data_IF_610958750811
#
_entry.id   IF_610958750811
#
_cell.length_a   1.000
_cell.length_b   1.000
_cell.length_c   1.000
_cell.angle_alpha   90.00
_cell.angle_beta   90.00
_cell.angle_gamma   90.00
#
_symmetry.space_group_name_H-M   'P 1'
#
loop_
_entity.id
_entity.type
_entity.pdbx_description
1 polymer ?
#
# COMPACT_ATOMS: atom_id res chain seq x y z
N UNK A 1 -32.60 8.53 2.75
CA UNK A 1 -31.30 9.07 2.28
C UNK A 1 -30.72 10.11 3.03
N UNK A 2 -29.82 9.40 3.24
CA UNK A 2 -29.23 10.76 4.14
C UNK A 2 -28.64 11.95 3.49
N UNK A 3 -28.88 13.12 4.36
CA UNK A 3 -29.05 14.58 3.70
C UNK A 3 -27.36 14.87 3.67
N UNK A 4 -26.53 14.62 3.04
CA UNK A 4 -25.16 14.77 2.99
C UNK A 4 -25.13 16.18 1.87
N UNK A 5 -24.61 17.12 2.36
CA UNK A 5 -24.42 18.38 1.67
C UNK A 5 -22.84 18.77 1.98
N UNK A 6 -22.09 18.22 2.71
CA UNK A 6 -20.85 18.87 3.05
C UNK A 6 -20.10 17.53 3.04
N UNK A 7 -19.32 17.10 2.36
CA UNK A 7 -18.17 15.80 2.16
C UNK A 7 -16.76 16.38 2.45
N UNK A 8 -16.24 15.81 3.58
CA UNK A 8 -14.73 15.78 3.52
C UNK A 8 -13.89 14.63 3.25
N UNK A 9 -12.70 15.38 1.89
CA UNK A 9 -11.50 13.81 2.24
C UNK A 9 -10.63 14.56 2.37
N UNK A 10 -9.59 13.49 2.86
CA UNK A 10 -8.21 13.34 3.01
C UNK A 10 -7.69 12.38 2.97
N UNK A 11 -5.78 12.78 2.42
CA UNK A 11 -5.28 11.63 2.66
C UNK A 11 -4.15 11.09 3.72
N UNK A 12 -4.03 10.26 3.69
CA UNK A 12 -2.97 9.78 5.47
C UNK A 12 -2.53 8.35 5.27
N UNK A 13 -1.22 8.28 5.54
CA UNK A 13 -0.24 7.29 5.87
C UNK A 13 1.15 7.43 4.73
N UNK A 14 1.33 6.62 4.51
CA UNK A 14 2.35 6.05 3.11
C UNK A 14 1.64 6.79 2.02
N UNK A 15 2.28 7.42 0.81
CA UNK A 15 1.54 7.89 -0.29
C UNK A 15 1.76 7.08 -1.28
N UNK A 16 0.70 7.00 -2.20
CA UNK A 16 0.31 5.33 -3.10
C UNK A 16 0.04 5.61 -4.33
N UNK A 17 0.31 5.52 -5.69
CA UNK A 17 0.44 5.80 -6.71
C UNK A 17 -1.31 5.22 -6.88
N UNK A 18 -2.42 6.42 -7.68
CA UNK A 18 -3.26 6.35 -7.54
C UNK A 18 -4.72 7.03 -6.65
N UNK A 19 -3.93 7.79 -5.14
CA UNK A 19 -4.73 8.67 -4.10
C UNK A 19 -5.17 9.60 -5.15
N UNK A 20 -4.54 10.31 -6.03
CA UNK A 20 -4.85 11.60 -6.64
C UNK A 20 -6.40 11.37 -8.10
N UNK A 21 -6.18 9.87 -7.92
CA UNK A 21 -7.36 9.05 -8.93
C UNK A 21 -8.83 8.69 -8.44
N UNK A 22 -8.46 8.60 -6.76
CA UNK A 22 -9.22 8.26 -5.79
C UNK A 22 -10.30 9.82 -5.63
N UNK A 23 -9.19 11.10 -5.00
CA UNK A 23 -9.33 11.98 -5.15
C UNK A 23 -10.76 12.75 -6.20
N UNK A 24 -10.05 12.59 -6.96
CA UNK A 24 -11.23 12.95 -8.70
C UNK A 24 -12.25 12.35 -8.50
N UNK A 25 -12.22 11.24 -8.26
CA UNK A 25 -13.58 10.28 -8.20
C UNK A 25 -14.74 10.57 -7.26
N UNK A 26 -14.04 10.99 -6.43
CA UNK A 26 -14.80 11.18 -4.88
C UNK A 26 -15.23 12.65 -4.97
N UNK A 27 -14.65 13.46 -5.69
CA UNK A 27 -15.17 15.03 -5.96
C UNK A 27 -16.18 14.88 -7.18
N UNK A 28 -15.88 14.24 -8.34
CA UNK A 28 -16.58 14.17 -9.47
C UNK A 28 -17.83 13.79 -9.15
N UNK A 29 -17.88 12.53 -8.21
CA UNK A 29 -18.94 11.72 -8.05
C UNK A 29 -19.98 12.48 -6.78
N UNK A 30 -19.29 13.19 -5.86
CA UNK A 30 -20.18 13.82 -5.22
C UNK A 30 -20.68 15.21 -5.68
N UNK A 31 -19.88 15.73 -6.80
CA UNK A 31 -20.15 16.86 -7.49
C UNK A 31 -21.71 16.94 -8.38
N UNK A 32 -21.60 15.72 -8.87
CA UNK A 32 -22.90 15.37 -9.62
C UNK A 32 -24.35 15.03 -8.35
N UNK A 33 -23.96 14.56 -6.98
CA UNK A 33 -24.83 14.94 -6.34
C UNK A 33 -25.05 16.12 -5.39
N UNK A 34 -24.49 17.01 -6.25
CA UNK A 34 -24.75 18.93 -5.33
C UNK A 34 -24.46 18.14 -4.03
N UNK A 35 -23.07 17.55 -3.79
CA UNK A 35 -22.56 18.05 -2.59
C UNK A 35 -21.29 19.18 -2.61
N UNK A 36 -21.28 19.54 -1.75
CA UNK A 36 -19.91 20.58 -1.34
C UNK A 36 -18.44 19.46 -0.86
N UNK A 37 -17.41 19.37 -1.47
CA UNK A 37 -16.16 19.03 -1.15
C UNK A 37 -15.64 19.62 -0.37
N UNK A 38 -14.34 19.58 1.02
CA UNK A 38 -13.80 20.14 1.40
C UNK A 38 -12.58 18.62 1.35
N UNK A 39 -11.51 19.05 0.68
CA UNK A 39 -10.04 18.68 1.23
C UNK A 39 -9.17 18.97 2.31
N UNK A 40 -8.85 18.29 3.22
CA UNK A 40 -8.17 18.92 4.08
C UNK A 40 -6.65 18.16 3.61
N UNK A 41 -5.34 19.41 4.08
CA UNK A 41 -4.05 19.31 3.56
C UNK A 41 -3.41 18.35 4.51
N UNK A 42 -2.33 17.24 4.16
CA UNK A 42 -1.56 16.84 5.27
C UNK A 42 -2.29 15.98 6.28
N UNK A 43 -3.22 15.26 5.96
CA UNK A 43 -4.12 14.26 6.50
C UNK A 43 -4.83 14.50 7.50
N UNK A 44 -4.32 13.88 8.52
CA UNK A 44 -5.11 14.05 9.89
C UNK A 44 -4.61 15.72 10.93
N UNK A 45 -3.45 15.56 10.61
CA UNK A 45 -2.81 17.18 10.58
C UNK A 45 -3.37 18.50 10.54
N UNK A 46 -3.37 18.71 8.99
CA UNK A 46 -4.72 19.58 8.72
C UNK A 46 -6.35 19.91 8.91
N UNK A 47 -6.64 18.73 9.44
CA UNK A 47 -7.85 18.42 10.18
C UNK A 47 -7.95 18.99 11.20
N UNK A 48 -6.57 18.75 12.30
CA UNK A 48 -6.65 19.51 13.61
C UNK A 48 -5.95 20.76 13.65
N UNK A 49 -5.40 21.00 12.51
CA UNK A 49 -5.25 22.29 12.10
C UNK A 49 -6.09 23.26 10.96
N UNK A 50 -6.99 23.00 10.79
CA UNK A 50 -8.34 23.56 10.05
C UNK A 50 -7.16 24.25 8.78
N UNK A 51 -6.47 22.69 8.00
CA UNK A 51 -5.52 23.77 6.86
C UNK A 51 -6.55 22.92 5.81
N UNK A 52 -7.09 23.36 5.17
CA UNK A 52 -8.32 22.73 4.08
C UNK A 52 -8.67 23.61 3.10
N UNK A 53 -9.28 23.15 1.86
CA UNK A 53 -9.49 24.24 0.91
C UNK A 53 -11.19 23.69 0.44
N UNK A 54 -11.89 24.41 -0.73
CA UNK A 54 -13.28 23.44 -0.94
C UNK A 54 -12.30 22.60 -2.72
N UNK A 55 -12.62 21.51 -2.94
CA UNK A 55 -12.73 20.63 -3.85
C UNK A 55 -13.57 20.77 -5.01
N UNK A 56 -13.30 22.08 -5.87
CA UNK A 56 -14.37 21.98 -6.89
C UNK A 56 -13.45 21.07 -8.46
N UNK A 57 -14.67 20.61 -9.31
CA UNK A 57 -14.11 20.01 -10.37
C UNK A 57 -13.07 20.62 -11.12
N UNK A 58 -13.01 21.34 -11.60
CA UNK A 58 -11.22 21.87 -11.86
C UNK A 58 -10.19 21.66 -11.44
N UNK A 59 -10.25 21.77 -9.87
CA UNK A 59 -9.14 21.19 -9.01
C UNK A 59 -8.60 19.80 -9.13
N UNK A 60 -9.36 18.84 -9.57
CA UNK A 60 -9.04 17.43 -10.05
C UNK A 60 -9.25 17.55 -11.27
N UNK A 61 -8.84 18.40 -12.07
CA UNK A 61 -8.13 18.18 -13.44
C UNK A 61 -6.68 17.58 -13.85
N UNK A 62 -6.84 16.81 -14.51
CA UNK A 62 -5.31 16.24 -14.82
C UNK A 62 -4.77 16.04 -13.40
N UNK A 63 -5.04 15.42 -12.90
CA UNK A 63 -4.23 14.69 -11.81
C UNK A 63 -4.65 13.00 -11.78
N UNK A 64 -5.33 12.40 -12.40
CA UNK A 64 -5.66 11.14 -12.29
C UNK A 64 -4.03 10.39 -12.85
N UNK A 65 -2.96 10.85 -13.55
CA UNK A 65 -2.23 10.29 -13.88
C UNK A 65 -0.93 10.71 -12.81
N UNK A 66 -1.38 11.35 -12.13
CA UNK A 66 -0.15 12.05 -10.82
C UNK A 66 -0.42 11.01 -10.24
N UNK A 67 1.04 10.92 -9.55
CA UNK A 67 1.41 9.95 -8.36
C UNK A 67 1.09 10.83 -7.16
N UNK A 68 1.50 10.41 -5.72
CA UNK A 68 1.16 10.81 -4.94
C UNK A 68 -0.39 11.54 -4.11
N UNK A 69 -0.27 12.53 -3.55
CA UNK A 69 -1.62 12.87 -3.36
C UNK A 69 -1.72 14.71 -3.84
N UNK A 70 -2.09 15.43 -4.17
CA UNK A 70 -2.46 16.73 -4.11
C UNK A 70 -2.82 17.32 -3.02
N UNK A 71 -3.58 16.36 -1.64
CA UNK A 71 -3.77 16.86 -0.68
C UNK A 71 -2.74 16.53 0.84
N UNK A 72 -1.34 15.99 -0.12
CA UNK A 72 -0.56 15.70 0.38
C UNK A 72 -0.84 14.70 1.91
N UNK A 73 0.50 14.00 2.54
CA UNK A 73 0.17 13.06 3.72
C UNK A 73 1.08 13.53 4.73
N UNK A 74 0.93 13.09 6.15
CA UNK A 74 1.10 13.29 6.77
C UNK A 74 1.09 12.30 8.16
N UNK A 75 1.64 11.77 8.87
CA UNK A 75 1.91 10.86 10.27
C UNK A 75 0.70 12.12 11.20
N UNK A 76 -0.04 11.78 12.10
CA UNK A 76 -0.25 12.10 13.41
C UNK A 76 -0.35 12.05 14.39
N UNK A 77 0.50 12.00 15.28
CA UNK A 77 0.83 11.67 16.45
C UNK A 77 -0.05 12.07 17.11
N UNK A 78 -0.78 13.31 17.32
CA UNK A 78 -1.69 13.83 18.29
C UNK A 78 -3.13 13.07 18.07
N UNK A 79 -3.35 12.55 17.34
CA UNK A 79 -4.58 11.12 17.21
C UNK A 79 -4.16 10.18 17.87
N UNK A 80 -3.09 9.73 18.77
CA UNK A 80 -2.49 8.78 19.89
C UNK A 80 -2.97 9.21 20.82
N UNK A 81 -2.89 10.77 21.10
CA UNK A 81 -3.46 11.52 22.15
C UNK A 81 -4.95 11.21 22.91
N UNK A 82 -4.90 10.90 23.89
CA UNK A 82 -6.52 11.12 24.96
C UNK A 82 -7.26 12.01 23.82
N UNK A 83 -7.19 13.49 23.87
CA UNK A 83 -7.83 14.59 23.32
C UNK A 83 -7.99 14.57 21.69
N UNK A 84 -7.06 14.22 20.99
CA UNK A 84 -7.00 14.14 20.00
C UNK A 84 -8.06 14.05 18.67
N UNK A 85 -8.76 12.89 19.12
CA UNK A 85 -9.62 12.24 18.14
C UNK A 85 -11.05 13.13 18.55
N UNK A 86 -11.31 13.37 20.13
CA UNK A 86 -11.94 14.67 20.53
C UNK A 86 -12.20 16.14 19.32
N UNK A 87 -10.70 16.48 19.69
CA UNK A 87 -10.56 17.49 18.56
C UNK A 87 -11.00 17.62 17.03
N UNK A 88 -10.42 16.50 16.63
CA UNK A 88 -10.77 16.09 15.08
C UNK A 88 -11.69 16.09 14.95
N UNK A 89 -13.06 15.58 15.90
CA UNK A 89 -14.13 15.32 15.79
C UNK A 89 -15.04 16.63 15.77
N UNK A 90 -14.48 17.54 16.86
CA UNK A 90 -15.00 19.01 16.90
C UNK A 90 -14.72 19.75 15.76
N UNK A 91 -13.55 19.35 15.34
CA UNK A 91 -12.89 20.35 14.19
C UNK A 91 -13.95 20.05 12.67
N UNK A 92 -14.16 18.70 12.20
CA UNK A 92 -15.45 18.86 11.88
C UNK A 92 -17.03 19.12 12.29
N UNK A 93 -17.27 18.80 12.79
CA UNK A 93 -18.41 19.78 13.80
C UNK A 93 -18.34 21.12 13.40
N UNK A 94 -17.04 22.00 13.49
CA UNK A 94 -17.36 23.54 13.40
C UNK A 94 -17.58 23.89 12.31
N UNK A 95 -17.30 22.80 10.97
CA UNK A 95 -17.16 23.22 9.65
C UNK A 95 -18.29 22.10 9.30
N UNK A 96 -19.26 22.33 9.78
CA UNK A 96 -20.87 21.45 9.41
C UNK A 96 -20.50 20.09 7.96
N UNK A 97 -19.30 19.58 8.67
CA UNK A 97 -19.06 17.80 7.55
C UNK A 97 -20.05 17.44 7.92
N UNK A 98 -20.98 16.48 7.01
CA UNK A 98 -21.57 15.52 6.98
C UNK A 98 -20.80 14.07 7.26
N UNK A 99 -19.61 13.77 6.37
CA UNK A 99 -19.04 12.58 5.61
C UNK A 99 -17.83 13.03 5.91
N UNK A 100 -17.21 12.06 6.16
CA UNK A 100 -15.53 11.90 5.77
C UNK A 100 -15.23 10.93 5.26
N UNK A 101 -14.53 10.80 4.20
CA UNK A 101 -14.25 9.96 3.75
C UNK A 101 -12.38 10.08 3.59
N UNK A 102 -11.40 9.01 4.37
CA UNK A 102 -9.89 8.96 4.50
C UNK A 102 -9.59 7.66 3.36
N UNK A 103 -8.74 8.43 2.80
CA UNK A 103 -7.85 7.10 2.15
C UNK A 103 -6.63 7.19 2.42
N UNK A 104 -6.36 6.19 2.46
CA UNK A 104 -4.76 5.69 3.31
C UNK A 104 -5.14 3.69 3.65
N UNK A 105 -3.84 3.82 4.72
CA UNK A 105 -4.02 2.05 5.06
C UNK A 105 -4.41 1.71 6.40
N UNK A 106 -4.08 0.70 6.76
CA UNK A 106 -4.57 0.63 8.73
C UNK A 106 -4.93 1.28 9.36
N UNK A 107 -3.57 2.07 9.54
CA UNK A 107 -3.28 3.23 10.38
C UNK A 107 -4.05 4.62 10.26
N UNK A 108 -4.48 4.52 8.97
CA UNK A 108 -5.69 5.66 8.68
C UNK A 108 -6.80 5.34 9.42
N UNK A 109 -7.38 4.05 8.98
CA UNK A 109 -8.86 3.37 9.81
C UNK A 109 -8.80 3.20 11.11
N UNK A 110 -7.78 3.04 11.73
CA UNK A 110 -7.72 3.15 13.65
C UNK A 110 -7.91 4.59 13.62
N UNK A 111 -7.36 5.66 13.38
CA UNK A 111 -7.46 7.17 13.58
C UNK A 111 -8.86 7.39 13.39
N UNK A 112 -10.07 6.77 12.21
CA UNK A 112 -11.00 7.22 11.62
C UNK A 112 -12.46 6.47 12.85
N UNK A 113 -11.35 5.30 13.41
CA UNK A 113 -12.07 4.56 14.35
C UNK A 113 -12.00 5.57 15.44
N UNK A 114 -11.42 6.00 15.91
CA UNK A 114 -10.90 6.91 17.33
C UNK A 114 -11.66 8.18 17.38
N UNK A 115 -11.78 9.20 15.81
CA UNK A 115 -12.49 10.25 15.54
C UNK A 115 -14.03 9.84 15.79
N UNK A 116 -14.55 8.43 15.33
CA UNK A 116 -16.07 7.83 15.83
C UNK A 116 -16.60 7.82 16.50
N UNK A 117 -16.09 7.77 17.36
CA UNK A 117 -16.27 7.95 19.28
C UNK A 117 -16.78 9.43 19.45
N UNK A 118 -16.30 10.94 19.00
CA UNK A 118 -16.76 11.56 19.47
C UNK A 118 -17.69 12.30 18.47
N UNK A 119 -17.89 11.67 16.72
CA UNK A 119 -18.27 12.40 16.06
C UNK A 119 -19.75 11.68 15.54
N UNK A 120 -20.39 12.29 15.09
CA UNK A 120 -21.59 12.36 14.96
C UNK A 120 -21.91 11.56 13.18
N UNK A 121 -21.11 12.17 12.36
CA UNK A 121 -21.44 12.10 10.77
C UNK A 121 -20.77 10.98 10.38
N UNK A 122 -21.27 10.42 8.97
CA UNK A 122 -20.11 9.43 8.42
C UNK A 122 -19.05 9.27 7.99
N UNK A 123 -18.70 8.31 8.38
CA UNK A 123 -17.06 8.04 8.33
C UNK A 123 -16.79 6.77 7.02
N UNK A 124 -16.51 6.95 5.81
CA UNK A 124 -15.83 5.83 5.29
C UNK A 124 -14.31 6.03 4.93
N UNK A 125 -13.20 4.91 4.77
CA UNK A 125 -12.63 4.50 4.25
C UNK A 125 -12.19 4.22 3.03
N UNK A 126 -11.40 3.88 2.34
CA UNK A 126 -10.72 3.93 1.04
C UNK A 126 -9.06 3.28 1.02
N UNK A 127 -9.28 2.18 0.95
CA UNK A 127 -7.59 1.21 1.08
C UNK A 127 -6.66 1.86 -0.08
N UNK A 128 -6.06 3.22 0.41
CA UNK A 128 -4.44 3.47 -0.17
C UNK A 128 -3.55 3.23 0.43
N UNK A 129 -2.52 2.34 -0.46
CA UNK A 129 -1.52 1.80 0.01
C UNK A 129 -0.85 0.81 -1.14
N UNK A 130 0.59 1.00 -1.06
CA UNK A 130 1.26 0.20 -2.06
C UNK A 130 1.47 -1.58 -1.49
N UNK A 131 1.16 -1.91 0.30
CA UNK A 131 1.70 -2.84 0.85
C UNK A 131 0.40 -4.22 0.68
N UNK A 132 -0.70 -3.88 0.18
CA UNK A 132 -1.63 -4.45 0.22
C UNK A 132 -2.49 -5.70 1.02
N UNK A 133 -1.92 -4.92 2.39
CA UNK A 133 -2.23 -5.84 3.23
C UNK A 133 -3.53 -5.40 4.34
N UNK A 134 -4.84 -4.27 3.57
CA UNK A 134 -5.91 -4.51 4.41
C UNK A 134 -6.61 -5.09 3.74
N UNK A 135 -7.31 -6.11 5.23
CA UNK A 135 -8.49 -6.71 5.11
C UNK A 135 -9.88 -6.16 4.19
N UNK A 136 -10.51 -6.98 3.29
CA UNK A 136 -11.48 -6.79 2.53
C UNK A 136 -11.81 -6.19 1.20
N UNK A 137 -10.38 -5.98 0.44
CA UNK A 137 -10.21 -5.77 -0.69
C UNK A 137 -9.17 -6.92 -0.97
N UNK A 138 -9.50 -7.07 -2.45
CA UNK A 138 -8.28 -8.34 -3.06
C UNK A 138 -7.21 -7.34 -3.39
N UNK A 139 -7.04 -5.95 -3.50
CA UNK A 139 -6.43 -5.18 -3.90
C UNK A 139 -6.28 -3.93 -3.09
N UNK A 140 -5.40 -3.11 -3.03
CA UNK A 140 -5.03 -1.77 -2.55
C UNK A 140 -4.81 -0.52 -3.42
N UNK A 141 -5.31 0.21 -3.76
CA UNK A 141 -4.55 1.53 -4.89
C UNK A 141 -3.59 1.55 -4.48
N UNK A 142 -2.26 1.36 -5.31
CA UNK A 142 -1.15 1.85 -5.54
C UNK A 142 -0.29 0.43 -5.39
N UNK A 143 -1.22 -1.07 -5.02
CA UNK A 143 -0.19 -1.66 -5.32
C UNK A 143 0.41 -2.65 -6.67
N UNK A 144 -0.11 -2.15 -8.11
CA UNK A 144 -0.09 -2.32 -9.11
C UNK A 144 0.88 -1.68 -9.56
N UNK A 145 0.98 -0.58 -9.63
CA UNK A 145 2.40 0.67 -9.70
C UNK A 145 3.59 0.18 -8.78
N UNK A 146 3.33 0.17 -7.60
CA UNK A 146 4.24 -1.01 -7.12
C UNK A 146 4.98 -2.12 -7.46
N UNK A 147 4.53 -2.90 -8.04
CA UNK A 147 4.43 -3.89 -8.67
C UNK A 147 5.20 -3.49 -10.04
N UNK A 148 4.28 -3.22 -10.90
CA UNK A 148 5.63 -2.65 -12.05
C UNK A 148 6.71 -1.73 -11.82
N UNK A 149 6.41 -0.92 -10.50
CA UNK A 149 8.32 -0.08 -10.61
C UNK A 149 9.17 -1.48 -10.27
N UNK A 150 8.58 -2.46 -9.39
CA UNK A 150 9.42 -3.09 -9.07
C UNK A 150 9.72 -4.16 -9.99
N UNK A 151 9.16 -4.36 -10.72
CA UNK A 151 9.41 -5.21 -11.90
C UNK A 151 10.32 -4.32 -12.96
N UNK A 152 10.11 -3.26 -13.14
CA UNK A 152 11.33 -2.56 -14.50
C UNK A 152 12.41 -2.32 -13.53
N UNK A 153 12.33 -2.55 -11.87
CA UNK A 153 13.99 -2.19 -11.65
C UNK A 153 14.93 -3.62 -11.69
N UNK A 154 14.22 -4.34 -11.19
CA UNK A 154 14.40 -5.90 -11.60
C UNK A 154 14.98 -6.36 -12.62
N UNK A 155 14.31 -6.04 -13.85
CA UNK A 155 14.83 -6.50 -15.29
C UNK A 155 15.92 -5.57 -15.80
N UNK A 156 16.02 -4.36 -14.97
CA UNK A 156 17.59 -3.75 -14.94
C UNK A 156 18.42 -4.45 -14.72
N UNK A 157 17.86 -5.11 -13.25
CA UNK A 157 19.14 -5.32 -12.59
C UNK A 157 20.10 -6.81 -13.13
N UNK A 158 18.45 -7.82 -13.62
CA UNK A 158 18.94 -8.96 -14.25
C UNK A 158 19.95 -8.58 -15.39
N UNK A 159 19.60 -7.60 -16.51
CA UNK A 159 20.44 -7.17 -17.54
C UNK A 159 22.33 -7.28 -16.49
N UNK A 160 22.38 -7.10 -15.73
CA UNK A 160 23.61 -6.18 -15.42
C UNK A 160 24.27 -7.34 -14.68
N UNK A 161 23.28 -8.19 -14.20
CA UNK A 161 23.39 -9.66 -13.24
C UNK A 161 24.17 -10.49 -13.93
N UNK A 162 23.20 -10.84 -15.13
CA UNK A 162 23.73 -12.15 -16.29
C UNK A 162 24.74 -11.68 -16.97
N UNK A 163 25.56 -10.34 -16.89
CA UNK A 163 26.57 -9.65 -17.58
C UNK A 163 27.61 -10.04 -16.89
N UNK A 164 27.60 -10.09 -14.76
CA UNK A 164 28.65 -10.39 -14.08
C UNK A 164 28.61 -11.41 -13.58
N UNK A 165 27.62 -12.68 -13.27
CA UNK A 165 27.54 -14.18 -12.80
C UNK A 165 27.62 -13.73 -11.68
N UNK A 166 26.15 -12.46 -11.00
CA UNK A 166 26.67 -12.00 -9.51
C UNK A 166 24.75 -12.27 -8.82
N UNK A 167 25.23 -12.59 -7.87
CA UNK A 167 23.94 -12.94 -7.16
C UNK A 167 23.44 -11.27 -6.29
N UNK A 168 22.39 -10.94 -6.76
CA UNK A 168 21.41 -10.16 -6.25
C UNK A 168 20.15 -10.08 -5.41
N UNK A 169 20.22 -9.21 -4.53
CA UNK A 169 18.74 -8.93 -3.51
C UNK A 169 18.42 -7.84 -3.67
N UNK A 170 17.24 -8.02 -4.29
CA UNK A 170 16.48 -6.54 -3.63
C UNK A 170 15.63 -6.50 -2.95
N UNK A 171 15.37 -5.55 -2.53
CA UNK A 171 15.02 -5.34 -1.38
C UNK A 171 13.51 -4.27 -1.74
N UNK A 172 12.19 -4.93 -1.05
CA UNK A 172 11.18 -4.10 -1.77
C UNK A 172 10.27 -4.03 -0.09
N UNK A 173 9.82 -2.90 -0.66
CA UNK A 173 8.82 -2.25 0.61
C UNK A 173 7.40 -3.12 1.11
N UNK A 174 6.60 -3.73 2.07
CA UNK A 174 5.65 -4.01 2.26
C UNK A 174 5.21 -4.28 4.19
N UNK A 175 6.49 -3.26 4.78
CA UNK A 175 6.79 -3.46 6.20
C UNK A 175 6.36 -4.25 7.05
N UNK A 176 5.50 -5.23 6.91
CA UNK A 176 4.98 -6.54 7.94
C UNK A 176 4.40 -7.76 7.22
N UNK A 177 4.40 -7.24 5.45
CA UNK A 177 3.69 -8.16 4.68
C UNK A 177 4.56 -8.50 3.74
N UNK A 178 4.75 -9.75 2.87
CA UNK A 178 5.20 -10.13 1.32
C UNK A 178 4.32 -10.16 0.23
N UNK A 179 3.14 -9.51 0.65
CA UNK A 179 2.47 -9.61 -0.76
C UNK A 179 3.29 -9.20 -2.04
N UNK A 180 3.89 -7.89 -1.56
CA UNK A 180 4.60 -7.27 -3.06
C UNK A 180 5.98 -8.17 -3.35
N UNK A 181 6.17 -8.14 -2.28
CA UNK A 181 7.48 -9.25 -2.88
C UNK A 181 7.25 -10.28 -3.71
N UNK A 182 6.44 -11.23 -3.41
CA UNK A 182 5.84 -12.34 -3.93
C UNK A 182 5.22 -12.90 -4.80
N UNK A 183 4.40 -11.19 -5.15
CA UNK A 183 3.94 -10.36 -6.66
C UNK A 183 5.14 -10.50 -7.36
N UNK A 184 5.91 -9.78 -7.15
CA UNK A 184 6.93 -9.03 -8.15
C UNK A 184 7.89 -10.29 -8.27
N UNK A 185 8.41 -11.31 -7.16
CA UNK A 185 9.62 -12.37 -7.00
C UNK A 185 8.93 -13.37 -7.82
N UNK A 186 7.52 -13.73 -8.22
CA UNK A 186 7.06 -14.35 -8.98
C UNK A 186 7.09 -14.15 -10.67
N UNK A 187 6.18 -12.57 -10.85
CA UNK A 187 5.95 -12.10 -11.56
C UNK A 187 7.90 -11.46 -12.64
N UNK A 188 9.14 -11.94 -11.70
CA UNK A 188 10.31 -11.52 -12.38
C UNK A 188 10.94 -12.81 -12.28
N UNK A 189 10.43 -13.48 -12.44
CA UNK A 189 11.12 -15.06 -12.38
C UNK A 189 12.63 -15.09 -11.24
N UNK A 190 12.05 -14.69 -9.70
CA UNK A 190 13.24 -14.19 -8.77
C UNK A 190 13.04 -16.43 -8.68
N UNK A 191 14.66 -16.31 -8.62
CA UNK A 191 14.86 -17.70 -8.11
C UNK A 191 15.03 -17.86 -7.09
N UNK A 192 14.50 -16.83 -6.10
CA UNK A 192 13.54 -17.27 -4.51
C UNK A 192 13.94 -15.73 -3.95
N UNK A 193 12.50 -16.16 -3.26
CA UNK A 193 11.84 -15.22 -2.65
C UNK A 193 12.21 -15.18 -1.06
N UNK A 194 12.17 -13.74 -0.11
CA UNK A 194 12.37 -14.19 1.32
C UNK A 194 11.45 -13.22 2.10
N UNK A 195 10.32 -13.85 2.42
CA UNK A 195 9.23 -13.04 3.33
C UNK A 195 9.01 -13.37 4.61
N UNK A 196 8.14 -12.43 5.08
CA UNK A 196 7.69 -12.87 6.59
C UNK A 196 6.94 -14.48 6.77
N UNK A 197 6.09 -14.47 5.46
CA UNK A 197 5.25 -15.75 5.43
C UNK A 197 6.01 -16.89 5.45
N UNK A 198 7.18 -16.80 4.69
CA UNK A 198 8.18 -17.82 5.01
C UNK A 198 8.91 -18.12 5.61
N UNK A 199 9.16 -17.74 6.96
CA UNK A 199 9.47 -17.88 8.24
C UNK A 199 10.39 -16.70 8.55
N UNK A 200 10.90 -16.56 9.92
CA UNK A 200 12.31 -15.35 9.88
C UNK A 200 13.51 -15.71 9.72
N UNK A 201 14.42 -15.14 8.94
CA UNK A 201 15.97 -15.27 9.14
C UNK A 201 16.92 -14.83 10.43
N UNK A 202 17.89 -15.92 10.82
CA UNK A 202 18.70 -14.75 11.58
C UNK A 202 19.66 -15.33 11.23
N UNK A 203 21.38 -14.67 11.42
CA UNK A 203 22.30 -14.81 11.55
C UNK A 203 22.75 -16.30 11.56
N UNK A 204 22.10 -17.12 12.65
CA UNK A 204 22.51 -18.75 12.80
C UNK A 204 22.05 -19.62 12.06
N UNK A 205 20.42 -19.06 10.69
CA UNK A 205 20.21 -19.52 10.15
C UNK A 205 19.57 -19.26 8.70
N UNK A 206 21.12 -19.11 7.77
CA UNK A 206 21.17 -19.18 6.46
C UNK A 206 21.11 -20.08 5.66
N UNK A 207 21.56 -21.88 6.15
CA UNK A 207 21.07 -22.49 5.32
C UNK A 207 19.91 -23.13 4.26
N UNK A 208 18.69 -22.37 4.44
CA UNK A 208 17.63 -22.74 3.90
C UNK A 208 18.07 -21.49 2.85
N UNK A 209 18.90 -20.27 2.77
CA UNK A 209 18.67 -19.83 1.36
C UNK A 209 20.19 -20.28 0.99
N UNK A 210 20.86 -20.63 1.56
CA UNK A 210 22.51 -21.03 1.03
C UNK A 210 22.38 -22.14 0.15
N UNK A 211 21.37 -23.49 0.47
CA UNK A 211 21.25 -24.99 -0.37
C UNK A 211 20.87 -23.96 -1.56
N UNK A 212 19.50 -23.53 -1.75
CA UNK A 212 19.08 -23.34 -2.93
C UNK A 212 20.58 -22.98 -3.85
N UNK A 213 20.81 -22.01 -3.52
CA UNK A 213 22.11 -20.96 -4.16
C UNK A 213 23.00 -22.39 -4.78
N UNK A 214 23.78 -22.98 -3.77
CA UNK A 214 24.59 -24.08 -4.18
C UNK A 214 24.01 -24.78 -4.89
N UNK A 215 22.67 -25.59 -5.04
CA UNK A 215 22.37 -26.11 -5.86
C UNK A 215 22.40 -25.99 -7.37
N UNK A 216 21.82 -24.60 -7.50
CA UNK A 216 21.39 -23.73 -8.90
C UNK A 216 22.90 -23.56 -9.25
N UNK A 217 24.06 -23.46 -8.84
CA UNK A 217 25.38 -23.34 -9.25
C UNK A 217 25.76 -25.17 -9.46
N UNK A 218 25.59 -25.62 -8.51
CA UNK A 218 25.91 -27.68 -9.46
C UNK A 218 25.22 -27.55 -10.76
N UNK A 219 24.27 -26.75 -10.96
CA UNK A 219 23.73 -27.25 -12.32
C UNK A 219 23.83 -26.33 -13.53
N UNK A 220 23.53 -25.59 -13.80
CA UNK A 220 24.01 -24.16 -14.25
C UNK A 220 25.39 -23.39 -14.17
N UNK A 221 26.41 -24.09 -13.03
CA UNK A 221 27.70 -23.45 -12.86
C UNK A 221 27.79 -22.09 -12.75
N UNK A 222 28.87 -20.85 -13.01
CA UNK A 222 28.62 -19.63 -12.52
C UNK A 222 26.88 -19.26 -13.43
N UNK A 223 26.50 -18.52 -12.45
CA UNK A 223 25.05 -17.99 -13.00
C UNK A 223 24.28 -16.82 -12.93
N UNK A 224 23.86 -15.85 -12.77
CA UNK A 224 23.49 -15.01 -12.26
C UNK A 224 22.36 -15.59 -11.21
N UNK A 225 22.07 -15.15 -10.21
CA UNK A 225 20.76 -15.55 -9.15
C UNK A 225 20.24 -14.09 -8.59
N UNK A 226 18.53 -13.88 -8.40
CA UNK A 226 18.30 -12.74 -8.04
C UNK A 226 16.96 -13.27 -6.83
N UNK A 227 17.70 -12.79 -6.15
CA UNK A 227 16.31 -12.90 -4.80
C UNK A 227 16.24 -11.80 -4.35
N UNK A 228 14.25 -11.93 -4.10
CA UNK A 228 13.81 -10.82 -3.45
C UNK A 228 13.11 -10.95 -2.27
N UNK A 229 13.42 -10.07 -1.70
CA UNK A 229 13.10 -9.77 0.12
C UNK A 229 12.36 -8.81 0.17
N UNK A 230 11.72 -9.17 1.12
CA UNK A 230 10.77 -7.99 1.75
C UNK A 230 11.53 -7.53 3.08
N UNK A 231 11.16 -5.95 3.32
CA UNK A 231 11.77 -4.96 4.00
C UNK A 231 11.57 -5.42 5.70
N UNK A 232 12.40 -5.65 6.08
CA UNK A 232 12.90 -6.23 7.76
C UNK A 232 12.70 -7.68 7.25
N UNK A 233 13.00 -8.64 6.63
CA UNK A 233 13.16 -9.79 6.37
C UNK A 233 14.29 -9.98 7.54
N UNK A 234 15.34 -10.03 7.26
CA UNK A 234 16.79 -10.30 7.90
C UNK A 234 17.51 -8.58 9.01
N UNK A 235 17.57 -9.32 10.26
CA UNK A 235 18.40 -8.72 11.15
C UNK A 235 19.57 -7.87 10.98
N UNK A 236 19.37 -6.45 10.58
CA UNK A 236 20.34 -5.31 9.87
C UNK A 236 20.12 -5.19 8.92
N UNK A 237 19.13 -5.78 7.94
CA UNK A 237 18.28 -5.46 6.66
C UNK A 237 19.25 -6.42 5.65
N UNK A 238 18.57 -5.99 3.92
CA UNK A 238 19.45 -6.76 3.46
C UNK A 238 20.73 -6.67 2.85
N UNK A 239 21.43 -5.45 3.31
CA UNK A 239 22.81 -5.44 3.23
C UNK A 239 23.54 -6.04 4.29
N UNK A 240 23.10 -6.58 5.03
CA UNK A 240 23.78 -7.06 6.43
C UNK A 240 23.58 -8.72 5.59
N UNK A 241 22.51 -8.96 5.03
CA UNK A 241 22.26 -10.55 4.61
C UNK A 241 23.25 -10.70 3.29
N UNK A 242 23.52 -9.59 2.88
CA UNK A 242 24.29 -9.71 1.68
C UNK A 242 25.65 -10.21 1.74
N UNK A 243 26.45 -9.40 2.22
CA UNK A 243 27.77 -9.03 3.66
C UNK A 243 27.54 -10.62 4.00
N UNK A 244 26.79 -11.15 4.99
CA UNK A 244 26.88 -12.65 5.51
C UNK A 244 26.42 -13.79 4.54
N UNK A 245 26.01 -13.45 3.09
CA UNK A 245 25.93 -14.75 2.26
C UNK A 245 27.30 -14.55 1.63
N UNK A 246 27.90 -13.53 1.66
CA UNK A 246 29.25 -13.34 0.44
C UNK A 246 30.49 -14.25 1.24
N UNK A 247 30.07 -14.08 2.89
CA UNK A 247 31.40 -14.68 3.25
C UNK A 247 30.86 -16.10 3.79
N UNK A 248 29.77 -16.35 3.56
CA UNK A 248 29.32 -17.90 3.69
C UNK A 248 29.70 -18.88 2.28
N UNK A 249 29.71 -18.55 1.23
CA UNK A 249 29.63 -19.14 0.09
C UNK A 249 30.56 -18.39 -0.79
N UNK A 250 31.77 -17.24 -0.36
CA UNK A 250 32.38 -17.06 -1.35
C UNK A 250 32.00 -16.13 -2.66
N UNK A 251 30.81 -15.61 -2.72
CA UNK A 251 30.56 -15.06 -4.00
C UNK A 251 29.74 -13.92 -3.50
N UNK A 252 30.51 -12.66 -4.71
CA UNK A 252 29.94 -11.06 -4.17
C UNK A 252 28.20 -11.87 -4.36
N UNK A 253 27.42 -11.45 -3.66
CA UNK A 253 26.45 -10.56 -3.28
C UNK A 253 25.95 -9.32 -3.12
N UNK A 254 25.28 -8.83 -3.92
CA UNK A 254 25.12 -7.22 -3.67
C UNK A 254 23.47 -6.97 -3.51
N UNK A 255 23.40 -5.80 -2.23
CA UNK A 255 21.96 -5.77 -2.00
C UNK A 255 21.51 -4.27 -2.61
N UNK A 256 20.44 -3.98 -3.34
CA UNK A 256 19.70 -3.59 -4.07
C UNK A 256 18.22 -2.75 -3.50
N UNK A 257 18.34 -1.63 -2.56
CA UNK A 257 17.07 -1.39 -1.90
C UNK A 257 16.73 -0.33 -2.76
N UNK A 258 15.46 -0.43 -3.13
CA UNK A 258 14.40 0.18 -4.05
C UNK A 258 13.81 1.26 -3.32
N UNK A 259 13.31 0.91 -1.79
CA UNK A 259 13.08 2.28 -1.25
C UNK A 259 12.13 3.09 -1.51
N UNK A 260 11.64 4.11 -1.52
CA UNK A 260 10.71 4.87 -1.56
C UNK A 260 9.83 5.14 -3.03
N UNK A 261 11.03 4.88 -4.10
CA UNK A 261 10.53 4.56 -5.55
C UNK A 261 9.28 3.94 -5.87
N UNK A 262 8.70 3.06 -5.05
CA UNK A 262 7.85 2.30 -5.03
C UNK A 262 6.52 2.76 -4.67
N UNK A 263 6.81 4.04 -4.08
CA UNK A 263 5.47 4.72 -3.80
C UNK A 263 5.21 5.93 -4.70
N UNK A 264 6.20 6.05 -5.31
CA UNK A 264 6.35 7.10 -6.53
C UNK A 264 5.69 6.57 -8.13
N UNK A 265 5.87 7.54 -9.24
CA UNK A 265 5.46 7.26 -10.28
C UNK A 265 4.42 7.67 -10.86
N UNK A 266 4.27 7.66 -11.67
CA UNK A 266 2.21 7.87 -12.45
C UNK A 266 1.69 6.41 -11.89
N UNK A 267 0.30 6.34 -11.40
CA UNK A 267 -0.54 5.05 -11.37
C UNK A 267 -0.71 4.17 -12.50
N UNK A 268 -0.52 3.08 -12.76
CA UNK A 268 -0.88 2.17 -13.87
C UNK A 268 -2.46 2.00 -13.98
N UNK A 269 -2.73 1.23 -15.25
CA UNK A 269 -4.00 1.73 -15.64
C UNK A 269 -5.22 0.71 -14.25
N UNK A 270 -4.68 -0.42 -13.85
CA UNK A 270 -5.57 -1.04 -12.74
C UNK A 270 -5.60 -0.33 -11.35
N UNK A 271 -4.55 0.25 -11.58
CA UNK A 271 -4.82 1.39 -10.06
C UNK A 271 -5.97 2.65 -10.74
N UNK A 272 -5.70 3.21 -11.98
CA UNK A 272 -6.64 4.30 -11.92
C UNK A 272 -8.36 3.70 -11.86
N UNK A 273 -8.14 2.58 -12.25
CA UNK A 273 -9.78 1.99 -12.24
C UNK A 273 -9.87 1.63 -11.14
N UNK A 274 -9.30 0.95 -10.10
CA UNK A 274 -9.75 0.59 -8.97
C UNK A 274 -10.12 1.82 -8.11
N UNK A 275 -8.87 2.92 -7.93
CA UNK A 275 -9.23 4.17 -7.69
C UNK A 275 -10.13 4.95 -7.55
N UNK A 276 -10.71 5.03 -9.03
CA UNK A 276 -12.05 5.51 -9.66
C UNK A 276 -13.12 4.53 -8.95
N UNK A 277 -13.39 3.05 -9.16
CA UNK A 277 -14.53 2.46 -9.10
C UNK A 277 -14.61 2.64 -7.53
N UNK A 278 -13.53 2.77 -6.39
CA UNK A 278 -13.62 2.48 -4.99
C UNK A 278 -14.20 4.08 -4.17
N UNK A 279 -13.54 5.13 -4.86
CA UNK A 279 -13.82 6.98 -4.63
C UNK A 279 -15.52 7.06 -4.84
N UNK A 280 -16.12 6.59 -6.29
CA UNK A 280 -16.70 6.54 -6.77
C UNK A 280 -18.42 6.16 -5.84
N UNK A 281 -18.02 4.71 -5.50
CA UNK A 281 -18.72 3.56 -4.29
C UNK A 281 -18.75 4.34 -3.04
N UNK A 282 -17.70 5.20 -2.61
CA UNK A 282 -17.38 5.54 -1.51
C UNK A 282 -18.62 6.58 -1.35
N UNK A 283 -18.70 7.41 -2.81
CA UNK A 283 -20.07 8.64 -2.41
C UNK A 283 -20.97 7.65 -2.52
N UNK A 284 -21.69 7.09 -3.22
CA UNK A 284 -22.76 6.16 -3.43
C UNK A 284 -23.07 5.43 -2.09
N UNK A 285 -22.18 4.76 -1.27
CA UNK A 285 -22.73 3.98 -0.33
C UNK A 285 -22.95 4.90 0.82
N UNK A 286 -22.15 6.79 1.13
CA UNK A 286 -22.20 7.20 2.12
C UNK A 286 -24.39 7.99 1.61
N UNK A 287 -24.58 8.50 0.36
CA UNK A 287 -25.70 8.60 -0.23
C UNK A 287 -26.70 7.35 0.65
N UNK A 288 -26.42 6.40 0.57
CA UNK A 288 -26.93 5.15 1.02
C UNK A 288 -27.40 4.88 2.61
N UNK A 289 -26.61 6.02 3.14
CA UNK A 289 -26.42 5.29 4.59
C UNK A 289 -25.61 4.98 5.52
N UNK A 290 -24.23 4.71 4.67
CA UNK A 290 -23.10 3.84 5.06
C UNK A 290 -21.98 4.76 5.72
N UNK A 291 -21.62 3.45 6.70
CA UNK A 291 -21.26 4.71 8.31
C UNK A 291 -20.19 3.25 8.64
N UNK A 292 -18.90 4.00 9.03
CA UNK A 292 -17.80 2.71 9.82
C UNK A 292 -17.63 2.00 9.00
N UNK A 293 -17.46 2.11 7.39
CA UNK A 293 -17.34 0.95 6.55
C UNK A 293 -16.03 1.57 5.46
N UNK A 294 -15.38 0.51 4.66
CA UNK A 294 -14.55 0.96 4.13
C UNK A 294 -14.83 0.19 2.70
N UNK A 295 -14.49 1.23 1.72
CA UNK A 295 -14.61 0.85 0.22
C UNK A 295 -14.03 -0.15 -0.68
N UNK A 296 -13.98 -1.44 -0.47
CA UNK A 296 -13.03 -2.31 -0.90
C UNK A 296 -13.69 -3.19 -2.34
N UNK A 297 -12.68 -3.78 -3.14
CA UNK A 297 -12.93 -4.92 -4.21
C UNK A 297 -12.58 -6.06 -3.42
N UNK A 298 -13.81 -7.15 -4.15
CA UNK A 298 -13.87 -8.34 -3.89
C UNK A 298 -14.44 -9.28 -5.17
N UNK A 299 -13.56 -10.04 -5.37
CA UNK A 299 -13.74 -11.18 -6.84
C UNK A 299 -14.70 -10.06 -7.82
N UNK A 300 -13.54 -9.06 -7.95
CA UNK A 300 -13.75 -7.93 -9.12
C UNK A 300 -15.09 -6.72 -8.83
N UNK A 301 -15.80 -7.11 -8.07
CA UNK A 301 -17.11 -6.39 -7.38
C UNK A 301 -16.58 -5.13 -5.99
N UNK A 302 -17.34 -3.87 -6.46
CA UNK A 302 -17.21 -3.24 -4.83
C UNK A 302 -18.17 -3.74 -3.81
N UNK A 303 -17.22 -3.71 -2.69
CA UNK A 303 -18.06 -4.41 -1.50
C UNK A 303 -18.05 -3.00 -0.41
N UNK A 304 -18.55 -3.30 0.72
CA UNK A 304 -18.87 -2.33 1.70
C UNK A 304 -17.71 -3.25 2.79
N UNK A 305 -16.82 -2.84 3.63
CA UNK A 305 -16.30 -4.20 4.76
C UNK A 305 -16.14 -3.52 5.90
N UNK A 306 -16.57 -3.23 7.00
CA UNK A 306 -16.39 -2.72 8.32
C UNK A 306 -15.33 -2.43 9.17
N UNK A 307 -14.93 -0.85 8.99
CA UNK A 307 -13.48 -0.62 9.43
C UNK A 307 -12.96 -1.15 10.34
N UNK A 308 -14.08 -1.17 11.75
CA UNK A 308 -13.34 -2.25 12.81
C UNK A 308 -12.59 -3.45 12.41
N UNK A 309 -12.87 -4.05 10.99
CA UNK A 309 -11.91 -5.29 10.87
C UNK A 309 -11.07 -5.07 9.94
N UNK A 310 -10.48 -4.24 9.63
CA UNK A 310 -9.92 -3.97 7.91
C UNK A 310 -7.82 -4.21 8.47
N UNK A 311 -7.61 -4.75 9.81
CA UNK A 311 -6.55 -5.09 10.32
C UNK A 311 -6.53 -6.19 11.16
N UNK A 312 -7.72 -7.32 11.51
CA UNK A 312 -7.85 -8.18 12.38
C UNK A 312 -7.46 -9.21 11.79
N UNK A 313 -7.49 -9.25 10.58
CA UNK A 313 -6.91 -10.46 9.46
C UNK A 313 -5.43 -10.00 9.02
N UNK A 314 -4.78 -11.01 8.90
CA UNK A 314 -3.34 -10.92 8.28
C UNK A 314 -3.87 -11.54 6.93
N UNK A 315 -4.34 -10.95 5.94
CA UNK A 315 -4.35 -11.26 4.86
C UNK A 315 -3.87 -12.32 4.02
N UNK A 316 -4.38 -13.68 3.84
CA UNK A 316 -3.27 -14.61 3.58
C UNK A 316 -2.98 -14.68 2.05
N UNK A 317 -1.42 -14.52 1.69
CA UNK A 317 -1.29 -14.70 0.53
C UNK A 317 -1.85 -15.73 0.34
N UNK A 318 -2.04 -15.86 -1.32
CA UNK A 318 -2.44 -16.81 -2.30
C UNK A 318 -1.55 -18.53 -2.28
N UNK A 319 -2.24 -19.49 -1.58
CA UNK A 319 -1.29 -20.40 -1.03
C UNK A 319 -0.96 -21.39 -2.55
N UNK A 320 -1.79 -20.66 -3.47
CA UNK A 320 -1.49 -21.87 -4.84
C UNK A 320 0.00 -21.15 -5.01
N UNK A 321 0.29 -19.77 -5.17
CA UNK A 321 1.28 -19.32 -5.46
C UNK A 321 2.93 -18.92 -4.40
N UNK A 322 2.36 -19.31 -3.73
CA UNK A 322 3.10 -19.88 -2.62
C UNK A 322 3.95 -21.64 -2.81
N UNK A 323 2.88 -22.37 -2.66
CA UNK A 323 2.92 -23.59 -3.02
C UNK A 323 4.19 -24.11 -4.25
N UNK A 324 3.87 -23.21 -5.48
CA UNK A 324 4.34 -23.15 -6.63
C UNK A 324 5.60 -22.80 -6.64
N UNK A 325 5.95 -21.46 -5.64
CA UNK A 325 7.12 -21.00 -5.93
C UNK A 325 8.01 -22.09 -5.10
N UNK A 326 7.56 -22.52 -3.89
CA UNK A 326 8.27 -23.38 -3.03
C UNK A 326 8.67 -24.87 -4.02
N UNK A 327 8.26 -25.72 -4.64
CA UNK A 327 7.88 -26.58 -5.33
C UNK A 327 8.22 -26.44 -6.82
N UNK A 328 8.35 -25.63 -7.08
CA UNK A 328 8.38 -25.30 -8.92
C UNK A 328 9.01 -24.10 -9.55
N UNK A 329 9.32 -23.17 -8.43
CA UNK A 329 9.98 -22.27 -8.96
C UNK A 329 11.20 -22.02 -8.45
N UNK A 330 11.27 -23.00 -7.61
CA UNK A 330 13.24 -23.15 -6.81
C UNK A 330 13.97 -24.45 -7.95
N UNK A 331 13.23 -25.24 -8.62
CA UNK A 331 13.95 -26.34 -9.21
C UNK A 331 14.88 -25.31 -10.48
#
# INVERSE_FOLDING_TARGET
MSTIKRLAVLTSGGDAPGMNACIRAIQLTASACNIEVIGFHHGFNGLLEQEYQSLHSHHVDNIIQRGGTILKSARCPALEQTDGPARAAEALQQLNIDALIVIGGDGSFRGTLAISKHYSGQLIGVPGTIDNDVDGTDNTIGFATALDTALDAIDKIRDTADAFERIFLVELMGRHSGYLSLAAGIAAGAEQIICPEFGTLSPANLKPIITPIQHAQLLKGKASYIMIVAENSYPGGTTALAEALTEAIGIECRACILGHIQRGGSPVGADRILATKLGAYAVEQLLQGANLMMAGEVNGEAVLYPLAKTGDRTKAIDPFLVRWQQQIGSL
#
